data_IF_469349839531
#
_entry.id   IF_469349839531
#
_cell.length_a   1.000
_cell.length_b   1.000
_cell.length_c   1.000
_cell.angle_alpha   90.00
_cell.angle_beta   90.00
_cell.angle_gamma   90.00
#
_symmetry.space_group_name_H-M   'P 1'
#
loop_
_entity.id
_entity.type
_entity.pdbx_description
1 polymer ?
#
# COMPACT_ATOMS: atom_id res chain seq x y z
N UNK A 1 -40.85 -12.32 22.63
CA UNK A 1 -40.50 -12.72 21.10
C UNK A 1 -39.50 -11.41 20.94
N UNK A 2 -38.34 -11.40 21.35
CA UNK A 2 -37.12 -10.55 20.95
C UNK A 2 -36.75 -10.93 19.81
N UNK A 3 -36.92 -10.24 18.25
CA UNK A 3 -36.21 -10.86 17.07
C UNK A 3 -34.80 -10.32 17.08
N UNK A 4 -33.85 -10.99 17.50
CA UNK A 4 -32.61 -10.64 18.21
C UNK A 4 -31.74 -10.35 16.33
N UNK A 5 -31.83 -9.72 15.67
CA UNK A 5 -31.64 -8.82 14.14
C UNK A 5 -30.24 -8.64 14.66
N UNK A 6 -29.72 -9.99 14.16
CA UNK A 6 -28.31 -10.42 13.61
C UNK A 6 -28.00 -9.19 13.16
N UNK A 7 -26.99 -8.72 13.30
CA UNK A 7 -26.07 -7.92 12.37
C UNK A 7 -25.77 -8.71 11.66
N UNK A 8 -25.42 -8.56 10.06
CA UNK A 8 -24.97 -9.31 9.30
C UNK A 8 -24.23 -8.42 8.94
N UNK A 9 -22.48 -9.32 8.90
CA UNK A 9 -21.59 -7.96 8.98
C UNK A 9 -20.97 -8.35 7.24
N UNK A 10 -21.36 -6.73 7.15
CA UNK A 10 -20.80 -7.18 5.32
C UNK A 10 -18.87 -6.51 5.19
N UNK A 11 -18.20 -7.28 4.25
CA UNK A 11 -17.09 -7.29 4.38
C UNK A 11 -16.77 -6.29 3.08
N UNK A 12 -15.51 -5.63 3.64
CA UNK A 12 -15.01 -4.50 3.01
C UNK A 12 -13.26 -4.63 2.41
N UNK A 13 -13.28 -3.90 1.23
CA UNK A 13 -11.97 -3.69 0.56
C UNK A 13 -12.11 -2.64 0.38
N UNK A 14 -11.32 -1.27 1.10
CA UNK A 14 -11.34 0.09 1.00
C UNK A 14 -9.72 0.36 0.75
N UNK A 15 -9.62 1.42 -0.58
CA UNK A 15 -8.40 1.93 -0.89
C UNK A 15 -8.47 3.44 -0.90
N UNK A 16 -7.42 3.50 -0.03
CA UNK A 16 -7.28 5.18 0.22
C UNK A 16 -6.06 5.55 -0.88
N UNK A 17 -6.25 6.82 -1.14
CA UNK A 17 -5.34 7.57 -2.20
C UNK A 17 -5.17 8.84 -1.16
N UNK A 18 -3.88 8.77 -0.84
CA UNK A 18 -3.07 9.87 0.14
C UNK A 18 -2.46 10.38 -0.39
N UNK A 19 -2.37 12.10 -0.37
CA UNK A 19 -1.65 12.76 -1.78
C UNK A 19 -0.01 12.47 -0.69
N UNK A 20 0.87 12.65 -1.27
CA UNK A 20 2.34 12.38 -0.56
C UNK A 20 3.23 13.29 0.39
N UNK A 21 2.79 13.07 1.48
CA UNK A 21 3.90 14.40 2.04
C UNK A 21 2.45 15.15 3.18
N UNK A 22 1.25 14.83 2.72
CA UNK A 22 -0.05 15.31 3.91
C UNK A 22 0.11 14.59 4.95
N UNK A 23 0.12 15.28 6.38
CA UNK A 23 0.29 15.35 7.55
C UNK A 23 1.28 14.39 7.92
N UNK A 24 2.41 14.88 6.99
CA UNK A 24 3.87 13.92 7.67
C UNK A 24 4.33 15.06 8.71
N UNK A 25 4.62 14.54 9.67
CA UNK A 25 5.76 15.72 10.91
C UNK A 25 7.00 15.67 10.61
N UNK A 26 7.34 15.09 9.21
CA UNK A 26 8.57 14.61 8.72
C UNK A 26 8.72 15.68 7.57
N UNK A 27 9.52 16.65 6.88
CA UNK A 27 9.50 17.56 5.47
C UNK A 27 10.01 16.76 4.72
N UNK A 28 10.74 16.03 4.75
CA UNK A 28 11.82 15.36 4.14
C UNK A 28 11.09 14.22 3.09
N UNK A 29 9.75 13.61 3.74
CA UNK A 29 9.11 12.79 2.39
C UNK A 29 8.37 13.57 1.78
N UNK A 30 7.96 14.79 1.84
CA UNK A 30 7.44 15.49 1.26
C UNK A 30 8.26 16.39 0.30
N UNK A 31 9.24 16.62 0.59
CA UNK A 31 11.05 16.88 -0.38
C UNK A 31 11.37 16.03 -1.49
N UNK A 32 11.54 14.61 -0.66
CA UNK A 32 12.00 13.74 -1.81
C UNK A 32 11.14 13.00 -2.54
N UNK A 33 9.77 13.45 -2.37
CA UNK A 33 8.24 13.16 -3.32
C UNK A 33 8.69 14.21 -4.55
N UNK A 34 8.82 15.29 -3.76
CA UNK A 34 8.91 16.56 -5.11
C UNK A 34 10.12 16.64 -6.07
N UNK A 35 10.77 16.48 -5.51
CA UNK A 35 12.44 16.41 -6.17
C UNK A 35 12.61 14.84 -6.59
N UNK A 36 11.53 13.78 -6.72
CA UNK A 36 11.56 12.72 -7.63
C UNK A 36 10.73 13.11 -8.56
N UNK A 37 9.36 13.92 -8.42
CA UNK A 37 8.42 14.66 -9.14
C UNK A 37 9.23 15.07 -10.15
N UNK A 38 10.19 16.03 -9.86
CA UNK A 38 10.38 16.60 -10.61
C UNK A 38 11.60 16.69 -11.93
N UNK A 39 12.41 15.34 -11.15
CA UNK A 39 13.28 14.82 -12.17
C UNK A 39 12.29 13.69 -13.00
N UNK A 40 11.78 13.02 -12.67
CA UNK A 40 10.96 11.96 -13.37
C UNK A 40 10.24 13.12 -14.68
N UNK A 41 9.38 14.29 -14.02
CA UNK A 41 9.05 15.08 -14.99
C UNK A 41 9.88 15.33 -15.93
N UNK A 42 10.57 16.04 -15.93
CA UNK A 42 12.12 16.41 -16.93
C UNK A 42 12.18 15.48 -17.30
N UNK A 43 11.96 14.34 -17.24
CA UNK A 43 13.02 12.93 -18.55
C UNK A 43 11.92 12.96 -19.18
N UNK A 44 10.50 12.60 -18.55
CA UNK A 44 8.97 12.44 -19.46
C UNK A 44 9.11 13.00 -20.37
N UNK A 45 9.43 14.39 -20.39
CA UNK A 45 8.72 15.67 -20.93
C UNK A 45 7.69 16.01 -20.49
N UNK A 46 6.82 15.81 -19.46
CA UNK A 46 5.36 15.86 -18.92
C UNK A 46 5.26 16.61 -17.98
N UNK A 47 4.52 17.49 -17.49
CA UNK A 47 3.82 18.43 -16.48
C UNK A 47 4.16 17.67 -15.17
N UNK A 48 4.67 18.12 -14.14
CA UNK A 48 4.95 17.77 -12.69
C UNK A 48 2.84 17.34 -12.31
N UNK A 49 2.64 16.29 -11.54
CA UNK A 49 1.68 15.85 -11.12
C UNK A 49 1.60 15.41 -9.80
N UNK A 50 0.67 15.16 -9.11
CA UNK A 50 0.38 15.18 -7.66
C UNK A 50 0.79 13.93 -7.91
N UNK A 51 1.80 13.43 -6.39
CA UNK A 51 1.85 11.87 -5.71
C UNK A 51 1.14 11.59 -4.95
N UNK A 52 0.61 10.64 -5.19
CA UNK A 52 -0.19 9.79 -4.46
C UNK A 52 0.62 8.57 -3.26
N UNK A 53 0.62 7.77 -2.35
CA UNK A 53 0.23 6.76 -1.58
C UNK A 53 -1.35 6.23 -1.65
N UNK A 54 -0.50 4.91 -1.60
CA UNK A 54 -2.36 3.76 -1.61
C UNK A 54 -1.72 3.42 0.22
N UNK A 55 -3.19 3.44 0.72
CA UNK A 55 -3.12 3.17 1.75
C UNK A 55 -4.69 1.81 1.49
N UNK A 56 -4.68 0.76 2.67
CA UNK A 56 -5.64 -0.52 2.47
C UNK A 56 -6.36 -0.76 3.98
N UNK A 57 -7.67 -0.72 3.98
CA UNK A 57 -8.42 -1.09 5.17
C UNK A 57 -9.28 -2.20 4.33
N UNK A 58 -9.31 -3.22 5.31
CA UNK A 58 -10.07 -4.55 4.96
C UNK A 58 -11.08 -4.90 5.87
N UNK A 59 -12.21 -5.06 5.93
CA UNK A 59 -12.92 -5.65 7.13
C UNK A 59 -13.47 -6.98 6.63
N UNK A 60 -13.28 -7.90 7.58
CA UNK A 60 -13.45 -9.10 7.46
C UNK A 60 -14.26 -9.33 8.70
N UNK A 61 -14.65 -11.15 8.55
CA UNK A 61 -15.59 -11.48 10.30
C UNK A 61 -14.95 -11.62 11.32
N UNK A 62 -13.31 -11.38 11.20
CA UNK A 62 -12.24 -11.58 12.35
C UNK A 62 -12.24 -10.00 12.63
N UNK A 63 -12.28 -8.92 11.83
CA UNK A 63 -12.23 -7.51 11.97
C UNK A 63 -11.84 -6.92 11.26
N UNK A 64 -11.78 -5.70 11.62
CA UNK A 64 -10.96 -4.58 10.96
C UNK A 64 -9.59 -4.63 10.80
N UNK A 65 -8.74 -4.28 9.55
CA UNK A 65 -7.09 -4.29 9.16
C UNK A 65 -6.96 -2.93 8.31
N UNK A 66 -5.94 -2.66 8.59
CA UNK A 66 -4.57 -1.66 8.16
C UNK A 66 -3.70 -2.79 7.32
N UNK A 67 -3.45 -2.49 6.49
CA UNK A 67 -2.10 -2.80 5.67
C UNK A 67 -1.34 -1.85 5.49
N UNK A 68 0.01 -1.46 5.91
CA UNK A 68 0.98 -0.85 4.93
C UNK A 68 2.45 -0.93 4.98
N UNK A 69 3.44 -0.51 4.50
CA UNK A 69 4.53 -0.60 4.72
C UNK A 69 4.78 0.56 5.21
N UNK A 70 6.08 0.84 6.28
CA UNK A 70 6.62 1.36 7.25
C UNK A 70 8.16 1.08 7.18
N UNK A 71 9.03 1.88 7.78
CA UNK A 71 9.90 1.77 8.31
C UNK A 71 9.96 0.78 9.35
N UNK A 72 11.30 0.28 9.57
CA UNK A 72 11.39 -0.71 10.92
C UNK A 72 11.54 -0.15 12.20
N UNK A 73 11.97 0.92 12.03
CA UNK A 73 12.76 2.08 13.01
C UNK A 73 11.28 2.90 13.92
N UNK A 74 10.30 3.03 12.78
CA UNK A 74 9.08 3.52 13.62
C UNK A 74 8.20 3.34 14.87
N UNK A 75 8.30 4.33 15.20
CA UNK A 75 6.93 3.80 16.66
C UNK A 75 5.42 3.42 16.31
N UNK A 76 5.52 2.13 15.78
CA UNK A 76 4.47 1.58 15.18
C UNK A 76 3.47 0.90 16.38
N UNK A 77 2.22 0.76 16.91
CA UNK A 77 1.96 0.05 18.01
C UNK A 77 2.27 -1.18 18.35
N UNK A 78 2.88 -1.48 19.21
CA UNK A 78 2.90 -3.00 19.86
C UNK A 78 1.77 -3.44 19.65
N UNK A 79 0.94 -3.24 19.29
CA UNK A 79 -0.27 -4.37 18.50
C UNK A 79 -0.44 -4.18 16.97
N UNK A 80 0.68 -3.41 16.81
CA UNK A 80 0.94 -3.82 14.52
C UNK A 80 1.71 -5.27 14.36
N UNK A 81 1.17 -6.75 14.03
CA UNK A 81 1.84 -7.41 13.53
C UNK A 81 2.45 -7.41 12.39
N UNK A 82 4.31 -7.25 12.38
CA UNK A 82 4.66 -7.63 11.34
C UNK A 82 4.55 -8.88 10.08
N UNK A 83 3.73 -8.71 9.10
CA UNK A 83 3.39 -9.81 8.39
C UNK A 83 5.11 -9.87 7.66
N UNK A 84 5.80 -9.49 7.09
CA UNK A 84 7.03 -9.43 6.18
C UNK A 84 7.74 -7.93 6.29
N UNK A 85 9.60 -8.12 6.27
CA UNK A 85 10.02 -6.97 6.32
C UNK A 85 11.33 -7.26 4.76
N UNK A 86 12.25 -6.14 4.63
CA UNK A 86 13.09 -6.16 3.39
C UNK A 86 13.97 -4.82 3.32
N UNK A 87 14.64 -4.89 3.05
CA UNK A 87 16.09 -3.59 2.78
C UNK A 87 15.63 -2.43 2.32
N UNK A 88 15.88 -1.13 2.56
CA UNK A 88 15.94 -0.17 1.85
C UNK A 88 17.17 0.39 1.37
N UNK A 89 16.91 0.67 0.07
CA UNK A 89 17.46 1.67 -0.14
C UNK A 89 18.96 0.61 -1.31
N UNK A 90 19.85 -0.34 -0.62
CA UNK A 90 20.86 -1.04 -0.84
C UNK A 90 20.51 -2.66 -0.34
N UNK A 91 20.64 -3.49 -0.78
CA UNK A 91 20.34 -5.04 -0.22
C UNK A 91 21.01 -5.11 0.85
N UNK A 92 22.77 -5.08 0.95
CA UNK A 92 23.63 -5.28 2.09
C UNK A 92 22.88 -4.09 3.64
N UNK A 93 22.38 -2.89 2.90
CA UNK A 93 21.96 -1.74 4.01
C UNK A 93 21.14 -2.88 5.03
N UNK A 94 20.22 -3.72 4.25
CA UNK A 94 18.89 -4.40 5.47
C UNK A 94 19.73 -5.46 6.34
N UNK A 95 20.82 -5.12 6.30
CA UNK A 95 21.65 -6.02 8.07
C UNK A 95 20.84 -5.19 9.11
N UNK A 96 21.65 -3.91 8.93
CA UNK A 96 20.41 -2.73 10.32
C UNK A 96 19.12 -2.78 10.10
N UNK A 97 18.66 -2.62 11.06
CA UNK A 97 17.19 -2.00 11.24
C UNK A 97 16.52 -0.89 10.83
N UNK A 98 17.45 0.23 10.50
CA UNK A 98 17.41 1.27 9.98
C UNK A 98 17.15 1.31 8.49
N UNK A 99 17.69 0.73 7.61
CA UNK A 99 17.51 0.06 6.61
C UNK A 99 16.61 -0.94 5.80
N UNK A 100 15.83 -1.46 7.29
CA UNK A 100 14.38 -2.01 6.40
C UNK A 100 13.27 -1.63 7.09
N UNK A 101 12.40 -2.31 6.10
CA UNK A 101 11.08 -1.81 6.44
C UNK A 101 10.19 -2.70 6.99
N UNK A 102 8.74 -2.44 6.92
CA UNK A 102 8.19 -3.96 7.51
C UNK A 102 6.74 -3.54 6.60
N UNK A 103 6.25 -4.32 6.44
CA UNK A 103 4.68 -4.87 6.03
C UNK A 103 4.31 -5.24 7.29
N UNK A 104 3.07 -4.63 7.75
CA UNK A 104 2.21 -4.45 9.17
C UNK A 104 0.90 -4.88 8.74
N UNK A 105 0.38 -5.74 9.33
CA UNK A 105 -1.12 -5.93 9.07
C UNK A 105 -1.39 -5.82 10.49
N UNK A 106 -2.26 -4.77 10.75
CA UNK A 106 -2.87 -4.29 12.33
C UNK A 106 -4.48 -4.74 12.29
N UNK A 107 -4.86 -5.25 13.65
CA UNK A 107 -6.44 -5.06 13.62
C UNK A 107 -6.70 -4.05 14.28
N UNK A 108 -7.92 -3.48 13.58
CA UNK A 108 -7.97 -2.12 14.28
C UNK A 108 -7.19 -0.86 13.97
N UNK A 109 -6.18 -0.84 13.29
CA UNK A 109 -5.23 -0.26 12.46
C UNK A 109 -6.12 1.30 12.61
N UNK A 110 -5.02 2.23 12.22
CA UNK A 110 -5.98 3.78 11.83
C UNK A 110 -4.73 4.15 10.61
N UNK A 111 -5.10 4.70 9.30
CA UNK A 111 -4.45 5.24 8.12
C UNK A 111 -4.30 6.51 8.62
N UNK A 112 -2.94 7.09 9.45
CA UNK A 112 -2.90 8.58 9.79
C UNK A 112 -3.17 9.48 9.22
N UNK A 113 -2.95 9.65 8.07
CA UNK A 113 -3.65 10.45 7.00
C UNK A 113 -4.89 10.21 6.36
N UNK A 114 -5.34 9.30 6.72
CA UNK A 114 -6.61 9.49 6.15
C UNK A 114 -7.58 10.57 6.06
N UNK A 115 -7.98 11.56 6.54
CA UNK A 115 -8.46 12.82 6.49
C UNK A 115 -8.05 14.03 5.41
N UNK A 116 -7.04 13.03 4.90
CA UNK A 116 -6.61 13.88 3.78
C UNK A 116 -6.54 13.46 2.22
N UNK A 117 -7.16 12.14 2.50
CA UNK A 117 -7.74 11.34 1.37
C UNK A 117 -8.72 12.08 0.20
N UNK A 118 -7.75 11.80 -0.74
CA UNK A 118 -8.75 12.12 -2.15
C UNK A 118 -9.34 11.02 -2.57
N UNK A 119 -10.83 11.37 -3.31
CA UNK A 119 -11.81 10.16 -3.73
C UNK A 119 -11.95 9.05 -2.50
N UNK A 120 -11.65 9.22 -1.62
CA UNK A 120 -11.44 8.15 -1.09
C UNK A 120 -12.53 7.64 0.76
N UNK A 121 -12.44 6.69 1.07
CA UNK A 121 -12.52 6.12 0.55
C UNK A 121 -13.17 5.27 -0.50
N UNK A 122 -12.51 4.15 -1.32
CA UNK A 122 -12.61 4.00 -2.42
C UNK A 122 -13.21 2.42 -2.43
N UNK A 123 -14.24 1.63 -2.15
CA UNK A 123 -14.74 0.58 -2.00
C UNK A 123 -14.46 -0.20 -3.48
N UNK A 124 -13.39 -1.27 -3.24
CA UNK A 124 -13.28 -1.87 -3.93
C UNK A 124 -13.94 -3.94 -4.14
N UNK A 125 -14.23 -4.04 -3.19
CA UNK A 125 -15.04 -5.59 -2.80
C UNK A 125 -15.89 -4.95 -1.45
N UNK A 126 -16.99 -6.36 -1.71
CA UNK A 126 -17.51 -6.41 -0.37
C UNK A 126 -17.82 -7.86 -0.19
N UNK A 127 -16.46 -8.50 -1.22
CA UNK A 127 -16.93 -9.93 -1.14
C UNK A 127 -15.78 -10.68 -0.12
N UNK A 128 -16.44 -11.61 0.65
CA UNK A 128 -15.70 -11.68 1.98
C UNK A 128 -14.46 -12.71 1.90
N UNK A 129 -14.19 -13.07 0.67
CA UNK A 129 -13.24 -14.43 0.42
C UNK A 129 -12.05 -13.54 -0.17
N UNK A 130 -12.30 -12.20 -1.03
CA UNK A 130 -11.50 -11.44 -1.48
C UNK A 130 -10.65 -10.89 0.05
N UNK A 131 -11.78 -10.08 0.81
CA UNK A 131 -11.05 -9.49 2.16
C UNK A 131 -9.72 -10.68 2.64
N UNK A 132 -10.29 -11.49 3.06
CA UNK A 132 -9.75 -12.33 3.68
C UNK A 132 -8.66 -12.93 2.89
N UNK A 133 -8.42 -13.17 1.76
CA UNK A 133 -7.13 -13.47 0.75
C UNK A 133 -6.16 -12.46 1.06
N UNK A 134 -6.51 -10.75 1.54
CA UNK A 134 -6.09 -9.74 1.39
C UNK A 134 -5.33 -9.81 2.57
N UNK A 135 -5.85 -10.14 3.53
CA UNK A 135 -5.01 -10.39 4.69
C UNK A 135 -3.97 -11.70 4.66
N UNK A 136 -4.41 -12.74 4.49
CA UNK A 136 -3.41 -13.40 4.27
C UNK A 136 -2.49 -13.21 3.82
N UNK A 137 -2.17 -13.06 2.24
CA UNK A 137 -1.43 -12.65 1.13
C UNK A 137 -0.42 -11.61 1.98
N UNK A 138 -0.66 -10.83 2.83
CA UNK A 138 0.49 -9.86 3.08
C UNK A 138 1.68 -10.01 3.62
N UNK A 139 1.81 -11.79 4.32
CA UNK A 139 2.73 -11.98 4.71
C UNK A 139 3.71 -12.44 3.22
N UNK A 140 3.08 -12.98 2.42
CA UNK A 140 3.49 -13.26 1.48
C UNK A 140 4.11 -12.73 0.17
N UNK A 141 4.17 -11.41 0.63
CA UNK A 141 4.77 -10.03 -0.48
C UNK A 141 6.11 -10.48 -0.87
N UNK A 142 6.39 -9.92 -1.81
CA UNK A 142 7.56 -9.94 -2.62
C UNK A 142 8.74 -8.84 -1.44
N UNK A 143 9.62 -9.10 -0.60
CA UNK A 143 10.74 -8.76 0.25
C UNK A 143 11.51 -8.07 -1.09
N UNK A 144 11.68 -6.72 -1.57
CA UNK A 144 12.04 -6.31 -2.94
C UNK A 144 12.71 -5.42 -1.79
N UNK A 145 13.93 -4.71 -2.37
CA UNK A 145 14.19 -3.30 -1.80
C UNK A 145 13.20 -2.25 -2.27
N UNK A 146 12.83 -1.72 -1.03
CA UNK A 146 12.49 -0.27 -0.79
C UNK A 146 13.16 0.66 -1.81
N UNK A 147 12.80 1.43 -2.96
CA UNK A 147 12.96 2.63 -3.48
C UNK A 147 13.73 1.97 -4.93
N UNK A 148 14.38 0.61 -5.41
CA UNK A 148 14.99 -0.23 -6.75
C UNK A 148 13.43 -0.40 -7.26
N UNK A 149 14.18 -0.76 -8.40
CA UNK A 149 13.48 -1.26 -9.70
C UNK A 149 14.03 -2.79 -9.32
N UNK A 150 14.26 -3.66 -8.32
CA UNK A 150 14.51 -5.03 -8.17
C UNK A 150 14.09 -6.04 -9.03
N UNK A 151 12.75 -5.77 -9.21
CA UNK A 151 11.86 -6.89 -10.43
C UNK A 151 11.73 -6.34 -11.75
N UNK A 152 12.68 -5.33 -11.74
CA UNK A 152 13.06 -5.07 -13.61
C UNK A 152 11.62 -5.00 -14.09
N UNK A 153 10.83 -3.61 -13.37
CA UNK A 153 9.36 -3.68 -13.77
C UNK A 153 9.49 -2.04 -14.35
N UNK A 154 10.29 -1.73 -14.37
CA UNK A 154 10.55 -0.14 -15.03
C UNK A 154 9.98 0.73 -13.33
N UNK A 155 9.82 0.35 -12.67
CA UNK A 155 9.33 1.38 -11.00
C UNK A 155 10.13 0.98 -10.23
N UNK A 156 10.16 1.72 -9.50
CA UNK A 156 10.31 1.33 -7.80
C UNK A 156 9.23 0.37 -6.82
N UNK A 157 10.26 -0.59 -6.34
CA UNK A 157 9.59 -1.04 -5.27
C UNK A 157 9.05 -0.48 -3.98
N UNK A 158 8.02 -0.28 -3.71
CA UNK A 158 7.03 0.64 -2.28
C UNK A 158 6.14 0.28 -1.86
N UNK A 159 5.94 0.70 -0.95
CA UNK A 159 4.14 0.76 -0.04
C UNK A 159 3.11 0.69 -1.08
N UNK A 160 3.13 1.47 -2.50
CA UNK A 160 2.16 1.02 -3.65
C UNK A 160 2.33 0.24 -4.28
N UNK A 161 3.21 -0.44 -4.74
CA UNK A 161 3.53 -1.54 -4.77
C UNK A 161 2.79 -3.18 -4.02
N UNK A 162 3.14 -2.51 -2.56
CA UNK A 162 2.06 -3.25 -2.00
C UNK A 162 0.95 -3.72 -2.19
N UNK A 163 0.48 -2.21 -2.31
CA UNK A 163 -1.43 -2.37 -1.71
C UNK A 163 -1.94 -2.81 -3.44
N UNK A 164 -0.96 -2.34 -4.41
CA UNK A 164 -1.60 -3.03 -5.99
C UNK A 164 -1.14 -4.19 -6.25
N UNK A 165 -0.79 -5.00 -5.25
CA UNK A 165 -0.02 -6.67 -5.28
C UNK A 165 -0.88 -7.28 -4.67
N UNK A 166 -1.33 -6.98 -3.60
CA UNK A 166 -2.42 -7.52 -2.75
C UNK A 166 -3.71 -7.03 -3.78
N UNK A 167 -4.05 -6.64 -4.22
CA UNK A 167 -5.36 -5.97 -4.75
C UNK A 167 -5.20 -7.33 -5.85
N UNK A 168 -4.30 -7.18 -6.79
CA UNK A 168 -4.56 -8.09 -7.87
C UNK A 168 -3.94 -9.56 -7.63
N UNK A 169 -3.32 -9.58 -6.85
CA UNK A 169 -3.45 -11.22 -6.31
C UNK A 169 -4.55 -11.84 -5.70
N UNK A 170 -5.16 -10.93 -4.88
CA UNK A 170 -6.86 -11.51 -4.48
C UNK A 170 -8.06 -11.38 -5.12
N UNK A 171 -7.61 -11.16 -6.29
CA UNK A 171 -8.89 -11.01 -7.77
C UNK A 171 -9.51 -9.85 -7.87
N UNK A 172 -8.85 -8.94 -7.09
CA UNK A 172 -9.47 -7.41 -7.48
C UNK A 172 -9.34 -7.13 -9.04
N UNK A 173 -10.44 -6.51 -9.70
CA UNK A 173 -10.62 -5.82 -11.07
C UNK A 173 -9.82 -4.50 -10.99
N UNK A 174 -8.49 -4.83 -11.47
CA UNK A 174 -7.18 -3.46 -11.21
C UNK A 174 -7.68 -2.66 -12.60
N UNK A 175 -8.36 -3.25 -13.73
CA UNK A 175 -8.61 -2.18 -14.88
C UNK A 175 -9.21 -1.34 -14.89
N UNK A 176 -10.42 -0.47 -13.56
CA UNK A 176 -10.53 0.26 -13.20
C UNK A 176 -10.10 1.08 -12.01
N UNK A 177 -8.73 0.41 -11.61
CA UNK A 177 -7.87 1.29 -10.35
C UNK A 177 -6.60 2.17 -10.49
N UNK A 178 -7.22 3.13 -10.40
CA UNK A 178 -6.20 4.16 -11.23
C UNK A 178 -5.79 5.61 -9.63
N UNK A 179 -4.95 6.00 -9.60
CA UNK A 179 -4.89 7.47 -8.83
C UNK A 179 -5.68 8.50 -9.48
N UNK A 180 -6.19 9.48 -8.06
CA UNK A 180 -7.25 10.19 -8.79
C UNK A 180 -6.52 11.19 -10.15
N UNK A 181 -7.43 11.91 -10.72
CA UNK A 181 -6.87 12.47 -12.03
C UNK A 181 -5.98 13.13 -11.84
N UNK A 182 -4.64 13.14 -12.98
CA UNK A 182 -3.39 14.04 -12.68
C UNK A 182 -2.42 13.81 -11.70
N UNK A 183 -2.80 12.90 -10.71
CA UNK A 183 -1.92 11.72 -9.95
C UNK A 183 -1.26 11.06 -10.45
N UNK A 184 -0.36 10.51 -10.16
CA UNK A 184 0.82 9.21 -10.31
C UNK A 184 0.79 8.60 -8.54
N UNK A 185 1.14 7.13 -8.80
CA UNK A 185 1.35 6.47 -7.69
C UNK A 185 2.80 5.52 -8.10
N UNK A 186 3.63 5.94 -8.04
CA UNK A 186 4.95 5.77 -8.44
C UNK A 186 5.46 4.39 -7.87
N UNK A 187 5.61 3.02 -8.31
CA UNK A 187 5.40 1.79 -7.70
C UNK A 187 3.85 0.98 -8.05
N UNK A 188 3.09 1.78 -8.07
CA UNK A 188 2.07 0.70 -8.55
C UNK A 188 2.05 -0.18 -9.16
N UNK A 189 2.44 0.09 -11.15
CA UNK A 189 2.62 -0.62 -12.23
C UNK A 189 3.48 -1.48 -11.64
N UNK A 190 4.39 -1.81 -10.82
CA UNK A 190 5.88 -2.64 -10.12
C UNK A 190 4.97 -3.70 -9.97
N UNK A 191 3.93 -3.36 -8.60
CA UNK A 191 3.05 -4.10 -7.75
C UNK A 191 2.02 -5.63 -8.92
N UNK A 192 1.77 -4.32 -9.68
CA UNK A 192 0.99 -5.53 -11.05
C UNK A 192 1.49 -6.36 -11.69
N UNK A 193 2.82 -5.87 -12.41
CA UNK A 193 3.82 -6.83 -12.78
C UNK A 193 4.18 -7.89 -12.43
N UNK A 194 4.33 -7.65 -11.41
CA UNK A 194 4.65 -8.72 -10.04
C UNK A 194 3.96 -9.60 -9.92
N UNK A 195 2.53 -8.84 -9.36
CA UNK A 195 1.42 -9.45 -9.22
C UNK A 195 1.17 -10.60 -10.40
N UNK A 196 0.93 -10.29 -12.13
CA UNK A 196 0.75 -11.23 -12.97
C UNK A 196 1.52 -12.17 -13.44
N UNK A 197 3.08 -11.66 -13.09
CA UNK A 197 4.24 -12.82 -13.49
C UNK A 197 4.27 -14.12 -12.34
N UNK A 198 3.43 -13.59 -11.46
CA UNK A 198 3.34 -15.07 -10.21
C UNK A 198 1.68 -15.65 -10.45
N UNK A 199 1.13 -14.96 -11.15
CA UNK A 199 -0.21 -15.73 -11.93
C UNK A 199 0.35 -16.75 -12.69
N UNK A 200 0.95 -16.46 -13.74
CA UNK A 200 1.28 -17.15 -14.51
C UNK A 200 2.43 -18.34 -14.18
N UNK A 201 2.81 -18.75 -13.27
CA UNK A 201 4.06 -19.33 -12.51
C UNK A 201 3.34 -20.61 -12.14
#
# INVERSE_FOLDING_TARGET
MTEGGSFEFTPWVDLYWLPLGAGAAVPIVHWNGLLFEAVASRREHRPACDLYHAGLEVGTGAGRFVIEMAPAWGTGSAAAQVATAGPVGFRWLGRSRFFRYQVRCWRDGVIPDARFAVDSPRRLSTDLSTARRIVDLASSFPTGTWGRDEFRTGEMWNSNSLVAWLLARSGVDMSSTSPPPRGRAPGWTAGLVVADRQAEA
#
